data_IF_233715238018
#
_entry.id   IF_233715238018
#
_cell.length_a   1.000
_cell.length_b   1.000
_cell.length_c   1.000
_cell.angle_alpha   90.00
_cell.angle_beta   90.00
_cell.angle_gamma   90.00
#
_symmetry.space_group_name_H-M   'P 1'
#
loop_
_entity.id
_entity.type
_entity.pdbx_description
1 polymer ?
#
# COMPACT_ATOMS: atom_id res chain seq x y z
N UNK A 1 -31.81 -21.56 26.36
CA UNK A 1 -32.22 -22.09 25.62
C UNK A 1 -32.10 -21.14 24.41
N UNK A 2 -31.24 -20.64 24.00
CA UNK A 2 -30.88 -20.24 22.84
C UNK A 2 -29.75 -20.85 22.50
N UNK A 3 -29.55 -21.90 21.56
CA UNK A 3 -28.59 -22.82 21.04
C UNK A 3 -28.31 -22.18 20.15
N UNK A 4 -26.61 -21.72 19.93
CA UNK A 4 -25.82 -21.74 18.49
C UNK A 4 -24.53 -21.33 18.90
N UNK A 5 -23.87 -22.00 19.75
CA UNK A 5 -22.59 -21.78 20.15
C UNK A 5 -21.69 -22.67 19.33
N UNK A 6 -21.80 -22.99 17.80
CA UNK A 6 -20.90 -23.59 17.05
C UNK A 6 -21.02 -22.56 15.52
N UNK A 7 -20.57 -21.64 15.83
CA UNK A 7 -19.96 -21.04 13.97
C UNK A 7 -18.39 -21.91 14.01
N UNK A 8 -18.58 -23.51 13.61
CA UNK A 8 -17.78 -23.94 12.82
C UNK A 8 -16.64 -23.81 12.16
N UNK A 9 -15.88 -22.67 12.66
CA UNK A 9 -14.45 -21.82 11.99
C UNK A 9 -13.82 -23.88 10.65
N UNK A 10 -14.62 -23.97 9.87
CA UNK A 10 -13.67 -24.51 8.72
C UNK A 10 -13.16 -24.28 7.81
N UNK A 11 -11.78 -24.71 8.30
CA UNK A 11 -10.78 -24.10 7.40
C UNK A 11 -10.94 -24.94 5.73
N UNK A 12 -11.90 -25.07 5.51
CA UNK A 12 -12.15 -25.51 4.17
C UNK A 12 -13.20 -25.10 3.76
N UNK A 13 -14.38 -24.10 4.35
CA UNK A 13 -15.34 -23.91 3.53
C UNK A 13 -15.11 -22.86 2.39
N UNK A 14 -16.01 -23.15 0.76
CA UNK A 14 -15.85 -22.03 0.00
C UNK A 14 -16.80 -21.89 0.40
N UNK A 15 -16.12 -20.47 0.17
CA UNK A 15 -17.60 -19.37 0.38
C UNK A 15 -17.70 -19.04 -1.31
N UNK A 16 -19.22 -19.15 -1.70
CA UNK A 16 -19.66 -19.20 -3.10
C UNK A 16 -19.83 -17.11 -3.14
N UNK A 17 -19.42 -16.72 -3.78
CA UNK A 17 -18.87 -14.86 -4.16
C UNK A 17 -19.43 -15.15 -5.35
N UNK A 18 -20.80 -13.42 -5.24
CA UNK A 18 -21.04 -13.01 -6.86
C UNK A 18 -19.89 -12.94 -7.44
N UNK A 19 -19.72 -12.75 -8.61
CA UNK A 19 -18.69 -12.14 -9.66
C UNK A 19 -18.88 -11.12 -9.43
N UNK A 20 -19.86 -10.02 -9.96
CA UNK A 20 -20.20 -9.04 -10.01
C UNK A 20 -19.55 -7.79 -9.10
N UNK A 21 -20.71 -8.57 -8.10
CA UNK A 21 -20.61 -8.12 -6.63
C UNK A 21 -18.91 -7.45 -6.53
N UNK A 22 -18.37 -8.53 -6.54
CA UNK A 22 -17.20 -8.93 -6.32
C UNK A 22 -15.71 -8.13 -7.30
N UNK A 23 -16.39 -7.54 -8.25
CA UNK A 23 -15.74 -7.00 -9.54
C UNK A 23 -15.45 -5.96 -9.30
N UNK A 24 -16.92 -5.31 -8.99
CA UNK A 24 -16.78 -4.08 -8.76
C UNK A 24 -16.35 -3.54 -7.35
N UNK A 25 -16.52 -4.10 -6.53
CA UNK A 25 -15.93 -3.78 -4.85
C UNK A 25 -13.89 -3.76 -5.08
N UNK A 26 -13.72 -5.05 -6.40
CA UNK A 26 -12.24 -5.15 -6.47
C UNK A 26 -11.54 -3.90 -6.96
N UNK A 27 -12.18 -3.22 -8.47
CA UNK A 27 -12.02 -2.15 -8.99
C UNK A 27 -11.83 -1.26 -8.88
N UNK A 28 -13.12 -0.62 -7.39
CA UNK A 28 -12.89 0.46 -6.30
C UNK A 28 -11.99 0.41 -5.41
N UNK A 29 -11.92 -0.55 -4.81
CA UNK A 29 -10.65 -0.53 -4.30
C UNK A 29 -9.24 -0.33 -4.51
N UNK A 30 -8.72 -0.72 -5.96
CA UNK A 30 -7.51 -0.50 -6.68
C UNK A 30 -7.83 1.09 -7.16
N UNK A 31 -8.93 1.48 -7.87
CA UNK A 31 -8.58 2.13 -8.14
C UNK A 31 -8.69 3.73 -7.06
N UNK A 32 -9.17 3.04 -5.85
CA UNK A 32 -9.46 4.42 -4.88
C UNK A 32 -7.66 4.45 -4.47
N UNK A 33 -6.89 2.86 -4.34
CA UNK A 33 -5.60 2.87 -3.98
C UNK A 33 -4.91 3.42 -4.86
N UNK A 34 -4.95 3.36 -5.82
CA UNK A 34 -3.78 4.65 -6.87
C UNK A 34 -4.43 5.70 -6.82
N UNK A 35 -5.55 6.24 -6.67
CA UNK A 35 -5.72 7.64 -6.88
C UNK A 35 -4.75 8.22 -5.73
N UNK A 36 -5.33 7.46 -4.35
CA UNK A 36 -4.56 8.00 -2.93
C UNK A 36 -3.09 7.86 -2.51
N UNK A 37 -2.78 7.06 -3.54
CA UNK A 37 -1.41 6.68 -2.70
C UNK A 37 -0.57 6.23 -4.03
N UNK A 38 -0.65 6.78 -5.24
CA UNK A 38 0.42 6.31 -6.28
C UNK A 38 0.21 7.43 -7.36
N UNK A 39 -0.81 7.84 -7.77
CA UNK A 39 -0.84 8.21 -9.06
C UNK A 39 -1.11 10.17 -8.69
N UNK A 40 -1.42 10.48 -7.92
CA UNK A 40 -1.61 11.96 -7.57
C UNK A 40 -0.75 12.65 -6.59
N UNK A 41 0.01 13.44 -6.43
CA UNK A 41 1.14 14.34 -5.75
C UNK A 41 -0.02 14.92 -4.54
N UNK A 42 0.52 14.70 -3.37
CA UNK A 42 -0.22 15.93 -2.53
C UNK A 42 0.14 17.09 -2.57
N UNK A 43 -0.88 17.97 -2.55
CA UNK A 43 -0.85 19.27 -2.52
C UNK A 43 0.19 20.32 -1.61
N UNK A 44 0.59 19.72 -0.31
CA UNK A 44 1.42 20.54 0.51
C UNK A 44 3.06 20.72 0.13
N UNK A 45 3.54 19.48 -0.76
CA UNK A 45 4.99 19.27 -1.09
C UNK A 45 4.96 18.95 -2.34
N UNK A 46 3.78 18.46 -3.03
CA UNK A 46 3.57 18.26 -4.59
C UNK A 46 4.79 17.03 -5.05
N UNK A 47 5.10 16.08 -3.85
CA UNK A 47 5.63 14.99 -3.85
C UNK A 47 4.84 13.87 -4.42
N UNK A 48 4.95 12.77 -4.86
CA UNK A 48 4.60 11.39 -5.12
C UNK A 48 4.82 10.26 -4.15
N UNK A 49 4.36 9.49 -3.42
CA UNK A 49 4.81 8.76 -2.29
C UNK A 49 6.33 8.41 -2.41
N UNK A 50 6.61 7.78 -3.66
CA UNK A 50 7.93 7.48 -4.04
C UNK A 50 8.89 8.22 -3.85
N UNK A 51 8.76 9.60 -4.25
CA UNK A 51 9.86 10.64 -3.81
C UNK A 51 9.85 10.87 -2.50
N UNK A 52 8.95 10.61 -1.75
CA UNK A 52 8.54 11.01 -0.35
C UNK A 52 10.48 9.89 0.57
N UNK A 53 9.88 8.76 -0.06
CA UNK A 53 10.50 7.73 0.57
C UNK A 53 12.02 7.90 0.20
N UNK A 54 12.43 8.55 -1.04
CA UNK A 54 13.69 8.04 -1.70
C UNK A 54 14.08 9.38 -0.53
N UNK A 55 13.39 10.45 -0.72
CA UNK A 55 14.17 11.53 0.04
C UNK A 55 14.49 11.34 1.12
N UNK A 56 13.52 10.74 2.20
CA UNK A 56 13.76 10.53 3.29
C UNK A 56 14.88 9.10 3.99
N UNK A 57 14.69 8.16 3.25
CA UNK A 57 15.71 6.94 3.14
C UNK A 57 17.17 7.49 2.70
N UNK A 58 17.33 9.14 2.28
CA UNK A 58 18.34 9.56 2.03
C UNK A 58 18.87 9.96 3.75
N UNK A 59 17.82 10.60 3.74
CA UNK A 59 18.21 11.14 5.50
C UNK A 59 18.71 10.68 6.49
N UNK A 60 17.76 9.36 6.01
CA UNK A 60 18.10 8.11 6.90
C UNK A 60 19.82 7.52 7.34
N UNK A 61 20.20 7.72 5.49
CA UNK A 61 21.66 7.33 5.26
C UNK A 61 22.64 8.47 5.54
N UNK A 62 22.23 9.60 5.80
CA UNK A 62 22.81 10.55 6.61
C UNK A 62 23.13 11.30 4.95
N UNK A 63 22.85 11.29 3.85
CA UNK A 63 23.53 11.46 2.43
C UNK A 63 22.86 13.06 2.26
N UNK A 64 23.54 13.71 2.95
CA UNK A 64 23.20 15.39 2.74
C UNK A 64 24.29 15.95 1.38
N UNK A 65 23.77 16.99 1.30
CA UNK A 65 24.36 18.02 -0.05
C UNK A 65 25.90 18.07 0.23
N UNK A 66 26.36 17.94 1.76
CA UNK A 66 27.86 18.08 2.20
C UNK A 66 28.39 17.34 1.82
N UNK A 67 28.19 15.99 1.47
CA UNK A 67 28.65 14.77 1.92
C UNK A 67 29.19 14.05 0.50
N UNK A 68 29.63 13.21 0.26
CA UNK A 68 30.52 12.52 -1.08
C UNK A 68 29.64 11.57 -1.32
N UNK A 69 28.97 11.62 -2.59
CA UNK A 69 28.06 10.43 -3.20
C UNK A 69 28.23 9.49 -2.99
N UNK A 70 26.72 8.56 -2.72
CA UNK A 70 27.21 7.27 -2.38
C UNK A 70 26.32 6.17 -3.64
N UNK A 71 26.56 5.13 -3.83
CA UNK A 71 25.89 4.66 -4.87
C UNK A 71 24.68 4.74 -4.63
N UNK A 72 23.79 4.40 -6.40
CA UNK A 72 22.25 4.30 -5.86
C UNK A 72 21.80 3.09 -5.64
N UNK A 73 22.20 1.49 -5.71
CA UNK A 73 22.16 0.82 -4.96
C UNK A 73 22.00 0.51 -3.46
N UNK A 74 22.32 0.84 -3.01
CA UNK A 74 22.33 1.28 -1.27
C UNK A 74 21.23 2.06 -1.03
N UNK A 75 20.54 3.18 -1.70
CA UNK A 75 19.54 4.28 -1.91
C UNK A 75 18.08 3.28 -2.40
N UNK A 76 18.16 2.52 -3.09
CA UNK A 76 17.25 1.77 -3.80
C UNK A 76 16.44 0.33 -2.93
N UNK A 77 18.02 -0.74 -2.39
CA UNK A 77 17.59 -1.49 -1.58
C UNK A 77 17.36 -1.30 -0.36
#
# INVERSE_FOLDING_TARGET
MDENIFDKDSFDAIKPVDLKETMETSYIDYAMSVIASRALPDVRDGLKPVQRRILYAMIELNNGPDKPHRKCARIVG
#
